data_IF_014284105430
#
_entry.id   IF_014284105430
#
_cell.length_a   1.000
_cell.length_b   1.000
_cell.length_c   1.000
_cell.angle_alpha   90.00
_cell.angle_beta   90.00
_cell.angle_gamma   90.00
#
_symmetry.space_group_name_H-M   'P 1'
#
loop_
_entity.id
_entity.type
_entity.pdbx_description
1 polymer ?
#
# COMPACT_ATOMS: atom_id res chain seq x y z
N UNK A 1 29.52 43.97 -12.62
CA UNK A 1 29.33 43.79 -11.05
C UNK A 1 28.93 42.32 -10.91
N UNK A 2 29.24 41.24 -10.17
CA UNK A 2 28.60 40.79 -9.75
C UNK A 2 28.53 40.17 -8.62
N UNK A 3 26.76 39.64 -8.03
CA UNK A 3 26.24 39.76 -7.16
C UNK A 3 26.93 38.21 -6.50
N UNK A 4 27.60 38.28 -5.59
CA UNK A 4 27.46 37.19 -4.99
C UNK A 4 26.78 36.55 -3.74
N UNK A 5 25.70 35.87 -4.18
CA UNK A 5 25.08 35.40 -3.35
C UNK A 5 25.50 34.41 -2.35
N UNK A 6 25.70 34.79 -0.98
CA UNK A 6 26.35 34.55 0.17
C UNK A 6 25.30 33.96 0.82
N UNK A 7 24.75 32.12 0.42
CA UNK A 7 24.10 31.59 1.42
C UNK A 7 25.03 31.32 2.71
N UNK A 8 24.14 31.82 3.91
CA UNK A 8 24.67 31.23 4.82
C UNK A 8 23.58 29.99 5.90
N UNK A 9 23.80 28.63 5.39
CA UNK A 9 22.98 28.13 5.62
C UNK A 9 22.63 28.21 7.30
N UNK A 10 21.57 28.41 7.97
CA UNK A 10 21.72 28.14 9.52
C UNK A 10 22.09 26.85 9.77
N UNK A 11 22.83 26.72 10.87
CA UNK A 11 23.68 25.81 11.40
C UNK A 11 22.19 25.14 12.29
N UNK A 12 21.64 23.60 11.66
CA UNK A 12 21.23 22.41 12.82
C UNK A 12 21.63 22.75 13.90
N UNK A 13 20.77 23.54 14.54
CA UNK A 13 20.88 23.44 16.48
C UNK A 13 20.01 22.25 16.26
N UNK A 14 20.39 21.44 16.66
CA UNK A 14 19.51 20.20 17.69
C UNK A 14 19.06 20.20 19.20
N UNK A 15 18.86 21.79 20.01
CA UNK A 15 18.06 21.98 20.42
C UNK A 15 16.98 22.73 20.98
N UNK A 16 15.88 21.76 20.33
CA UNK A 16 14.65 22.18 20.84
C UNK A 16 14.25 21.80 22.45
N UNK A 17 15.23 22.60 23.43
CA UNK A 17 15.02 22.64 24.23
C UNK A 17 13.64 22.68 25.03
N UNK A 18 13.55 21.18 25.83
CA UNK A 18 12.53 21.06 26.03
C UNK A 18 13.08 21.61 27.68
N UNK A 19 12.95 22.43 27.49
CA UNK A 19 13.52 23.95 28.74
C UNK A 19 12.29 24.00 29.42
N UNK A 20 11.51 23.64 30.72
CA UNK A 20 11.08 23.74 32.05
C UNK A 20 11.29 25.19 32.26
N UNK A 21 10.08 25.99 31.63
CA UNK A 21 10.11 27.43 32.69
C UNK A 21 8.60 28.29 31.82
N UNK A 22 7.65 28.13 33.22
CA UNK A 22 6.67 28.68 33.49
C UNK A 22 5.90 29.60 32.64
N UNK A 23 4.27 29.65 32.77
CA UNK A 23 3.64 30.61 32.14
C UNK A 23 3.23 30.83 31.06
N UNK A 24 2.46 30.49 29.85
CA UNK A 24 2.03 31.12 29.12
C UNK A 24 0.52 30.57 29.18
N UNK A 25 -0.21 31.62 29.86
CA UNK A 25 -1.91 31.34 30.01
C UNK A 25 -2.87 31.69 29.02
N UNK A 26 -2.51 30.35 28.01
CA UNK A 26 -3.67 30.42 26.96
C UNK A 26 -4.13 29.09 26.96
N UNK A 27 -5.55 28.52 27.74
CA UNK A 27 -5.68 27.56 27.38
C UNK A 27 -6.54 27.58 26.38
N UNK A 28 -6.60 27.58 25.16
CA UNK A 28 -7.36 27.32 23.92
C UNK A 28 -7.98 26.25 24.61
N UNK A 29 -9.31 26.58 24.42
CA UNK A 29 -10.08 24.96 23.94
C UNK A 29 -9.75 24.53 22.34
N UNK A 30 -10.34 23.00 22.50
CA UNK A 30 -10.10 22.40 20.92
C UNK A 30 -10.66 23.00 20.10
N UNK A 31 -11.57 23.70 20.09
CA UNK A 31 -12.50 24.48 19.09
C UNK A 31 -11.90 25.85 19.00
N UNK A 32 -11.06 26.73 19.48
CA UNK A 32 -10.43 27.37 19.14
C UNK A 32 -9.00 26.91 18.21
N UNK A 33 -8.43 25.88 18.85
CA UNK A 33 -6.83 25.26 17.74
C UNK A 33 -7.76 24.91 16.79
N UNK A 34 -9.07 24.05 16.29
CA UNK A 34 -9.59 24.02 15.42
C UNK A 34 -9.86 24.98 14.25
N UNK A 35 -10.56 26.40 15.30
CA UNK A 35 -10.67 27.34 14.22
C UNK A 35 -9.49 28.16 13.38
N UNK A 36 -8.34 28.01 13.97
CA UNK A 36 -7.25 28.64 13.49
C UNK A 36 -6.41 27.88 12.82
N UNK A 37 -6.95 26.52 12.68
CA UNK A 37 -6.60 25.74 11.48
C UNK A 37 -7.00 25.70 9.88
N UNK A 38 -8.61 25.83 10.14
CA UNK A 38 -9.22 26.54 9.23
C UNK A 38 -8.83 28.02 8.77
N UNK A 39 -8.80 28.75 9.74
CA UNK A 39 -8.25 30.51 8.83
C UNK A 39 -6.84 30.29 8.27
N UNK A 40 -6.08 29.42 8.75
CA UNK A 40 -4.54 29.26 8.24
C UNK A 40 -5.10 28.40 6.66
N UNK A 41 -5.51 27.96 6.63
CA UNK A 41 -5.97 27.05 5.56
C UNK A 41 -6.79 27.71 4.69
N UNK A 42 -8.08 28.77 5.35
CA UNK A 42 -8.55 29.35 4.12
C UNK A 42 -7.45 30.49 3.56
N UNK A 43 -6.57 31.18 4.11
CA UNK A 43 -5.34 32.14 3.89
C UNK A 43 -4.37 31.50 2.94
N UNK A 44 -4.46 30.14 2.97
CA UNK A 44 -3.80 29.34 2.19
C UNK A 44 -4.36 28.89 0.82
N UNK A 45 -5.44 29.09 0.67
CA UNK A 45 -6.48 28.99 -0.24
C UNK A 45 -6.42 30.23 -0.86
N UNK A 46 -6.60 30.87 -0.33
CA UNK A 46 -6.94 32.32 -1.02
C UNK A 46 -5.47 32.85 -1.54
N UNK A 47 -4.43 32.41 -0.91
CA UNK A 47 -3.14 33.03 -1.51
C UNK A 47 -2.61 32.08 -2.59
N UNK A 48 -3.21 31.06 -2.73
CA UNK A 48 -3.21 30.41 -3.65
C UNK A 48 -3.08 30.41 -5.81
N UNK A 49 -2.06 31.47 -6.06
CA UNK A 49 -1.80 31.59 -7.48
C UNK A 49 -1.87 30.77 -8.54
N UNK A 50 -2.92 30.29 -9.21
CA UNK A 50 -3.24 29.52 -9.81
C UNK A 50 -2.49 30.22 -11.54
N UNK A 51 -1.00 29.18 -11.31
CA UNK A 51 -0.52 29.80 -12.50
C UNK A 51 -1.05 29.21 -14.02
N UNK A 52 -0.79 29.61 -14.75
CA UNK A 52 -1.24 29.15 -16.12
C UNK A 52 -0.49 28.45 -16.01
N UNK A 53 -0.89 27.43 -17.18
CA UNK A 53 -0.43 26.00 -17.47
C UNK A 53 1.04 26.69 -18.49
N UNK A 54 2.33 25.92 -17.72
CA UNK A 54 3.13 26.72 -18.89
C UNK A 54 3.02 26.10 -19.91
N UNK A 55 3.27 26.90 -21.19
CA UNK A 55 3.51 25.83 -22.26
C UNK A 55 4.27 25.06 -22.24
N UNK A 56 3.99 23.62 -22.99
CA UNK A 56 4.71 22.26 -23.09
C UNK A 56 5.87 22.12 -23.29
N UNK A 57 6.66 22.95 -22.57
CA UNK A 57 8.73 22.58 -22.65
C UNK A 57 8.84 21.41 -23.46
N UNK A 58 8.77 20.55 -24.72
CA UNK A 58 9.07 19.77 -24.92
C UNK A 58 10.06 18.93 -24.08
N UNK A 59 10.39 18.19 -23.21
CA UNK A 59 11.03 17.65 -22.59
C UNK A 59 11.49 16.52 -23.11
N UNK A 60 12.84 16.30 -22.59
CA UNK A 60 13.35 15.31 -23.36
C UNK A 60 13.80 15.54 -24.93
N UNK A 61 14.29 14.08 -25.77
CA UNK A 61 14.15 14.14 -26.88
C UNK A 61 13.09 14.79 -27.98
N UNK A 62 13.26 16.22 -28.68
CA UNK A 62 12.17 16.22 -29.75
C UNK A 62 12.08 14.89 -30.65
N UNK A 63 10.49 14.73 -30.29
CA UNK A 63 9.50 13.81 -31.34
C UNK A 63 9.60 14.17 -33.12
N UNK A 64 9.12 15.46 -32.93
CA UNK A 64 8.55 15.74 -34.11
C UNK A 64 8.69 17.73 -34.27
N UNK A 65 9.32 18.23 -35.66
CA UNK A 65 9.20 19.75 -35.66
C UNK A 65 7.79 20.16 -35.42
N UNK A 66 7.85 21.36 -35.35
CA UNK A 66 6.81 22.29 -35.29
C UNK A 66 6.00 22.39 -36.66
N UNK A 67 7.25 22.27 -38.00
CA UNK A 67 6.19 22.13 -38.90
C UNK A 67 5.96 20.55 -39.45
N UNK A 68 5.73 19.40 -38.52
CA UNK A 68 5.90 18.15 -39.12
C UNK A 68 6.96 17.59 -39.46
N UNK A 69 7.96 18.00 -39.59
CA UNK A 69 9.27 17.59 -39.97
C UNK A 69 9.98 16.48 -39.08
N UNK A 70 10.86 15.55 -39.63
CA UNK A 70 11.87 15.17 -38.05
C UNK A 70 12.93 15.40 -37.63
N UNK A 71 12.57 16.05 -36.34
CA UNK A 71 14.16 16.53 -36.24
C UNK A 71 15.28 15.65 -36.79
N UNK A 72 16.67 16.26 -36.86
CA UNK A 72 17.80 16.19 -37.53
C UNK A 72 19.10 16.72 -36.01
N UNK A 73 19.98 15.92 -36.29
CA UNK A 73 21.42 16.06 -35.24
C UNK A 73 22.12 16.45 -35.82
N UNK A 74 22.84 18.02 -36.01
CA UNK A 74 23.49 18.72 -36.29
C UNK A 74 24.63 19.02 -35.38
N UNK A 75 26.02 19.02 -35.41
CA UNK A 75 27.04 19.58 -35.41
C UNK A 75 27.53 21.34 -35.38
N UNK A 76 27.57 21.79 -34.27
CA UNK A 76 27.83 23.18 -34.10
C UNK A 76 29.46 22.97 -34.37
N UNK A 77 29.65 23.88 -35.31
CA UNK A 77 31.01 24.93 -35.44
C UNK A 77 31.20 26.31 -34.94
N UNK A 78 30.32 26.25 -34.01
CA UNK A 78 30.52 27.74 -33.02
C UNK A 78 31.74 27.96 -32.78
N UNK A 79 32.60 29.34 -32.87
CA UNK A 79 33.73 29.04 -31.81
C UNK A 79 33.54 28.65 -30.21
N UNK A 80 32.29 29.09 -29.85
CA UNK A 80 32.04 28.69 -28.08
C UNK A 80 31.39 27.43 -28.05
N UNK A 81 30.77 26.90 -29.04
CA UNK A 81 30.24 25.18 -28.55
C UNK A 81 30.93 24.50 -29.71
N UNK A 82 32.68 24.38 -30.40
CA UNK A 82 32.64 23.69 -31.36
C UNK A 82 32.64 21.91 -31.18
N UNK A 83 31.82 21.26 -32.17
CA UNK A 83 31.70 19.72 -31.86
C UNK A 83 30.51 19.87 -31.23
N UNK A 84 29.57 20.83 -30.41
CA UNK A 84 28.62 20.04 -29.87
C UNK A 84 27.42 20.05 -30.58
N UNK A 85 26.52 18.37 -30.23
CA UNK A 85 25.41 18.33 -31.02
C UNK A 85 24.28 19.15 -30.88
N UNK A 86 23.19 19.01 -31.88
CA UNK A 86 22.05 19.38 -31.17
C UNK A 86 20.95 19.27 -32.17
N UNK A 87 19.76 19.25 -31.76
CA UNK A 87 18.61 18.82 -32.62
C UNK A 87 18.29 19.88 -34.09
N UNK A 88 17.60 19.65 -34.74
CA UNK A 88 17.58 20.90 -35.49
C UNK A 88 16.57 20.61 -36.84
N UNK A 89 16.12 21.71 -37.99
CA UNK A 89 14.74 21.11 -39.03
C UNK A 89 15.76 21.34 -39.82
N UNK A 90 15.21 20.77 -40.98
CA UNK A 90 15.81 20.63 -42.33
C UNK A 90 15.37 21.79 -42.63
N UNK A 91 13.89 22.21 -42.16
CA UNK A 91 13.07 23.39 -43.35
C UNK A 91 14.00 24.94 -42.15
N UNK A 92 14.77 24.90 -40.86
CA UNK A 92 14.87 25.84 -40.15
C UNK A 92 15.32 27.46 -41.03
N UNK A 93 15.10 27.28 -42.42
CA UNK A 93 15.86 28.64 -43.66
C UNK A 93 14.45 29.58 -43.62
N UNK A 94 13.15 28.31 -43.57
CA UNK A 94 12.20 29.37 -44.31
C UNK A 94 11.72 30.44 -43.51
N UNK A 95 11.71 30.87 -42.09
CA UNK A 95 11.46 31.96 -41.55
C UNK A 95 10.35 31.47 -40.74
N UNK A 96 10.18 30.70 -40.45
CA UNK A 96 9.28 29.81 -38.93
C UNK A 96 10.12 29.42 -37.87
N UNK A 97 9.09 29.08 -36.96
CA UNK A 97 9.91 28.81 -35.90
C UNK A 97 9.87 26.93 -35.69
N UNK A 98 11.33 26.45 -35.59
CA UNK A 98 11.77 25.18 -35.95
C UNK A 98 12.53 24.38 -34.62
N UNK A 99 12.13 23.21 -34.31
CA UNK A 99 12.83 22.62 -33.59
C UNK A 99 14.47 22.64 -33.00
N UNK A 100 14.75 23.57 -32.16
CA UNK A 100 16.10 23.89 -31.79
C UNK A 100 16.19 23.37 -30.54
N UNK A 101 17.46 22.28 -30.14
CA UNK A 101 17.90 21.83 -28.75
C UNK A 101 19.36 21.17 -28.30
N UNK A 102 19.88 21.91 -27.43
CA UNK A 102 21.07 20.75 -27.68
C UNK A 102 20.64 19.71 -26.91
N UNK A 103 21.69 18.67 -27.54
CA UNK A 103 21.31 17.43 -27.72
C UNK A 103 22.39 16.55 -26.28
N UNK A 104 23.07 17.40 -25.24
CA UNK A 104 23.03 16.87 -24.48
C UNK A 104 22.34 17.39 -23.29
N UNK A 105 21.38 18.54 -23.61
CA UNK A 105 20.37 18.94 -22.82
C UNK A 105 18.84 18.31 -22.64
N UNK A 106 18.77 17.26 -24.08
CA UNK A 106 18.01 16.58 -24.45
C UNK A 106 18.22 14.98 -23.56
N UNK A 107 18.96 14.68 -23.67
CA UNK A 107 19.97 13.43 -23.16
C UNK A 107 19.64 13.39 -21.78
N UNK A 108 19.99 14.30 -20.50
CA UNK A 108 20.28 14.90 -19.59
C UNK A 108 18.51 15.06 -18.83
N UNK A 109 17.57 15.18 -19.69
CA UNK A 109 16.33 15.62 -19.33
C UNK A 109 15.62 14.10 -19.28
N UNK A 110 16.07 13.15 -20.36
CA UNK A 110 15.60 11.65 -20.60
C UNK A 110 16.07 10.76 -19.47
N UNK A 111 17.35 10.71 -19.09
CA UNK A 111 18.08 10.64 -18.11
C UNK A 111 17.38 10.76 -16.70
N UNK A 112 17.10 11.92 -16.48
CA UNK A 112 16.13 12.70 -15.00
C UNK A 112 14.81 12.08 -15.24
N UNK A 113 13.97 12.01 -16.50
CA UNK A 113 12.75 11.07 -16.75
C UNK A 113 12.67 9.91 -15.90
N UNK A 114 13.95 9.17 -16.90
CA UNK A 114 13.87 7.62 -16.71
C UNK A 114 14.10 7.36 -15.10
N UNK A 115 15.16 8.35 -14.27
CA UNK A 115 15.79 8.09 -13.09
C UNK A 115 14.44 7.89 -12.28
N UNK A 116 13.44 8.76 -12.14
CA UNK A 116 12.45 9.51 -11.84
C UNK A 116 11.38 7.71 -11.47
N UNK A 117 11.05 7.45 -13.15
CA UNK A 117 10.58 6.49 -13.10
C UNK A 117 10.95 5.05 -12.26
N UNK A 118 12.16 4.24 -12.62
CA UNK A 118 12.97 3.74 -12.00
C UNK A 118 13.05 4.04 -10.54
N UNK A 119 12.91 5.02 -9.82
CA UNK A 119 12.59 5.23 -8.19
C UNK A 119 11.31 4.88 -7.96
N UNK A 120 10.23 4.98 -8.81
CA UNK A 120 8.90 4.60 -8.48
C UNK A 120 8.88 3.85 -8.71
N UNK A 121 9.28 2.54 -9.80
CA UNK A 121 9.17 1.21 -9.91
C UNK A 121 9.87 0.32 -8.42
N UNK A 122 11.36 1.02 -8.59
CA UNK A 122 11.49 0.10 -6.81
C UNK A 122 10.47 0.20 -5.62
N UNK A 123 10.47 1.26 -5.24
CA UNK A 123 8.93 1.50 -4.45
C UNK A 123 7.86 0.83 -4.81
N UNK A 124 7.43 0.41 -5.65
CA UNK A 124 6.11 -0.70 -5.98
C UNK A 124 6.72 -1.63 -6.14
N UNK A 125 7.80 -2.43 -6.32
CA UNK A 125 8.54 -3.45 -6.36
C UNK A 125 8.63 -4.02 -4.88
N UNK A 126 8.92 -2.88 -3.89
CA UNK A 126 9.20 -2.76 -2.56
C UNK A 126 8.19 -3.26 -1.17
N UNK A 127 6.98 -2.35 -1.97
CA UNK A 127 5.62 -2.50 -1.48
C UNK A 127 4.69 -3.85 -2.22
N UNK A 128 4.67 -4.13 -3.07
CA UNK A 128 4.52 -5.39 -3.40
C UNK A 128 5.34 -6.49 -2.95
N UNK A 129 6.29 -6.13 -2.04
CA UNK A 129 7.16 -7.36 -1.78
C UNK A 129 6.32 -7.62 -0.26
N UNK A 130 6.21 -6.07 0.67
CA UNK A 130 5.46 -6.49 1.31
C UNK A 130 4.08 -6.99 1.47
N UNK A 131 3.16 -6.62 0.60
CA UNK A 131 1.97 -7.48 0.31
C UNK A 131 1.86 -8.89 0.46
N UNK A 132 2.80 -9.18 -0.33
CA UNK A 132 3.47 -10.43 -0.59
C UNK A 132 3.42 -11.41 0.37
N UNK A 133 4.56 -10.50 1.55
CA UNK A 133 4.59 -11.72 2.95
C UNK A 133 3.63 -11.65 3.95
N UNK A 134 2.36 -10.78 3.85
CA UNK A 134 1.21 -10.57 4.38
C UNK A 134 0.07 -11.52 3.91
N UNK A 135 -0.08 -11.43 2.62
CA UNK A 135 -0.51 -12.96 2.24
C UNK A 135 0.26 -14.13 2.40
N UNK A 136 1.59 -14.30 2.27
CA UNK A 136 1.91 -15.86 3.23
C UNK A 136 1.43 -15.90 4.51
N UNK A 137 1.87 -14.74 5.36
CA UNK A 137 1.15 -15.09 6.95
C UNK A 137 -0.05 -15.25 7.14
N UNK A 138 -1.26 -14.29 6.06
CA UNK A 138 -2.40 -14.84 5.78
C UNK A 138 -2.79 -16.79 5.78
N UNK A 139 -2.46 -17.09 4.78
CA UNK A 139 -2.36 -18.32 4.27
C UNK A 139 -1.77 -19.42 5.16
N UNK A 140 -0.71 -19.13 5.79
CA UNK A 140 0.26 -19.53 6.68
C UNK A 140 -1.34 -19.69 8.45
N UNK A 141 -1.49 -19.03 8.53
CA UNK A 141 -2.86 -18.34 9.81
C UNK A 141 -3.89 -19.39 9.22
N UNK A 142 -4.50 -19.33 8.20
CA UNK A 142 -5.43 -19.87 7.71
C UNK A 142 -5.33 -21.67 7.96
N UNK A 143 -4.31 -22.23 7.36
CA UNK A 143 -4.14 -23.43 7.01
C UNK A 143 -3.69 -24.03 8.65
N UNK A 144 -3.35 -23.06 9.57
CA UNK A 144 -3.09 -23.46 10.97
C UNK A 144 -4.28 -23.82 11.51
N UNK A 145 -5.64 -22.77 11.46
CA UNK A 145 -6.34 -22.48 12.34
C UNK A 145 -7.63 -23.45 11.26
N UNK A 146 -7.40 -24.55 9.90
CA UNK A 146 -7.96 -25.01 9.05
C UNK A 146 -7.87 -26.86 9.85
N UNK A 147 -6.25 -26.68 10.27
CA UNK A 147 -6.27 -27.87 10.59
C UNK A 147 -6.21 -28.08 12.40
N UNK A 148 -6.64 -27.10 13.04
CA UNK A 148 -7.02 -27.26 14.47
C UNK A 148 -8.52 -27.41 14.31
N UNK A 149 -9.35 -26.67 13.49
CA UNK A 149 -10.69 -27.43 13.39
C UNK A 149 -10.79 -28.64 13.04
N UNK A 150 -10.38 -29.50 12.25
CA UNK A 150 -10.34 -30.57 11.52
C UNK A 150 -10.18 -31.91 12.77
N UNK A 151 -9.37 -31.07 13.63
CA UNK A 151 -9.06 -32.05 14.63
C UNK A 151 -9.51 -31.70 16.15
N UNK A 152 -10.43 -30.92 15.64
CA UNK A 152 -11.38 -30.67 17.01
C UNK A 152 -12.81 -31.16 16.25
N UNK A 153 -13.26 -31.35 15.07
CA UNK A 153 -14.31 -32.39 14.51
C UNK A 153 -13.81 -33.40 14.61
N UNK A 154 -12.56 -34.43 14.59
CA UNK A 154 -12.30 -35.69 14.44
C UNK A 154 -12.24 -36.19 15.72
N UNK A 155 -11.90 -35.15 17.10
CA UNK A 155 -12.42 -35.42 18.45
C UNK A 155 -13.60 -35.80 19.03
N UNK A 156 -14.37 -34.84 18.67
CA UNK A 156 -15.97 -35.00 18.77
C UNK A 156 -16.64 -36.23 18.06
N UNK A 157 -16.07 -36.39 16.56
CA UNK A 157 -16.79 -37.59 15.90
C UNK A 157 -16.28 -38.69 16.81
N UNK A 158 -15.28 -38.89 17.39
CA UNK A 158 -15.20 -40.15 18.44
C UNK A 158 -15.57 -39.94 19.79
N UNK A 159 -16.11 -38.71 20.08
CA UNK A 159 -16.76 -38.57 21.49
C UNK A 159 -18.35 -39.21 21.51
N UNK A 160 -19.11 -38.82 20.09
CA UNK A 160 -20.08 -39.12 19.26
C UNK A 160 -20.68 -40.41 19.50
N UNK A 161 -19.57 -40.85 18.80
CA UNK A 161 -19.43 -42.55 18.65
C UNK A 161 -19.20 -43.02 19.72
N UNK A 162 -18.31 -43.46 20.44
CA UNK A 162 -18.27 -43.26 22.44
C UNK A 162 -19.57 -43.61 23.12
N UNK A 163 -20.47 -41.78 22.66
CA UNK A 163 -21.40 -42.14 23.54
C UNK A 163 -22.80 -42.72 23.22
N UNK A 164 -22.96 -42.82 21.67
CA UNK A 164 -23.60 -44.02 20.94
C UNK A 164 -23.53 -44.97 21.41
N UNK A 165 -22.01 -45.83 21.30
CA UNK A 165 -22.27 -47.09 21.75
C UNK A 165 -22.46 -47.52 23.54
N UNK A 166 -22.29 -46.52 23.99
CA UNK A 166 -22.65 -46.55 25.95
C UNK A 166 -23.81 -46.29 25.78
N UNK A 167 -24.33 -45.86 25.05
CA UNK A 167 -26.24 -45.56 25.17
C UNK A 167 -27.15 -46.52 24.56
N UNK A 168 -26.09 -47.64 23.43
CA UNK A 168 -26.82 -48.44 23.11
C UNK A 168 -26.71 -49.87 24.41
N UNK A 169 -25.55 -49.68 24.50
CA UNK A 169 -24.98 -51.09 25.44
C UNK A 169 -26.14 -50.57 26.83
N UNK A 170 -26.29 -49.42 27.48
CA UNK A 170 -27.55 -49.21 28.61
C UNK A 170 -28.70 -49.71 28.12
N UNK A 171 -29.61 -49.09 27.13
CA UNK A 171 -30.38 -49.43 26.72
C UNK A 171 -30.54 -51.06 26.63
N UNK A 172 -29.70 -52.34 25.82
CA UNK A 172 -29.40 -53.52 26.19
C UNK A 172 -29.73 -54.30 27.17
N UNK A 173 -29.08 -53.57 28.19
CA UNK A 173 -28.92 -53.56 30.04
C UNK A 173 -30.35 -53.43 30.23
N UNK A 174 -30.74 -52.34 30.08
CA UNK A 174 -32.38 -52.52 30.74
C UNK A 174 -33.41 -53.37 29.66
N UNK A 175 -33.46 -53.43 28.88
CA UNK A 175 -34.36 -54.48 27.80
C UNK A 175 -34.20 -56.00 28.59
N UNK A 176 -33.12 -56.15 28.87
CA UNK A 176 -32.80 -57.33 29.37
C UNK A 176 -32.76 -57.68 30.94
N UNK A 177 -32.88 -56.56 32.25
CA UNK A 177 -33.40 -56.49 33.26
C UNK A 177 -34.73 -56.60 33.11
N UNK A 178 -35.71 -56.17 32.01
CA UNK A 178 -37.24 -55.77 32.16
C UNK A 178 -37.43 -57.08 31.66
N UNK A 179 -36.44 -57.90 30.40
CA UNK A 179 -37.23 -59.38 30.53
C UNK A 179 -37.22 -60.29 31.58
N UNK A 180 -35.92 -60.32 31.94
CA UNK A 180 -35.89 -61.18 33.90
C UNK A 180 -37.11 -61.14 34.63
N UNK A 181 -37.31 -59.21 34.43
CA UNK A 181 -38.42 -59.14 35.22
C UNK A 181 -39.70 -59.21 35.20
N UNK A 182 -39.89 -59.90 33.82
CA UNK A 182 -41.12 -60.47 33.03
C UNK A 182 -41.41 -61.70 33.62
N UNK A 183 -40.07 -62.50 33.14
CA UNK A 183 -40.36 -63.79 33.53
C UNK A 183 -40.66 -64.39 34.60
N UNK A 184 -39.71 -63.71 35.57
CA UNK A 184 -40.00 -64.03 37.69
C UNK A 184 -41.78 -63.84 37.59
N UNK A 185 -42.45 -62.63 37.30
CA UNK A 185 -43.77 -62.31 37.24
C UNK A 185 -44.13 -63.71 36.84
N UNK A 186 -44.36 -64.21 35.78
CA UNK A 186 -45.19 -65.14 34.51
C UNK A 186 -44.73 -66.49 35.58
N UNK A 187 -43.64 -67.16 35.94
CA UNK A 187 -43.37 -68.31 37.24
C UNK A 187 -44.12 -68.03 38.64
N UNK A 188 -44.17 -67.30 38.58
CA UNK A 188 -44.79 -66.60 40.08
C UNK A 188 -46.16 -66.88 40.12
N UNK A 189 -46.89 -66.69 38.79
CA UNK A 189 -48.19 -66.27 38.31
C UNK A 189 -48.70 -68.01 38.06
N UNK A 190 -47.59 -68.57 37.61
CA UNK A 190 -47.78 -69.97 37.41
C UNK A 190 -48.17 -70.77 38.52
N UNK A 191 -47.12 -70.75 39.85
CA UNK A 191 -46.50 -71.39 40.73
C UNK A 191 -48.07 -70.86 41.38
N UNK A 192 -48.58 -69.94 41.87
CA UNK A 192 -50.09 -69.68 42.23
C UNK A 192 -51.32 -70.20 41.75
N UNK A 193 -51.16 -70.33 40.32
CA UNK A 193 -52.41 -70.94 39.59
C UNK A 193 -52.22 -72.51 39.81
N UNK A 194 -51.06 -73.32 40.09
CA UNK A 194 -50.80 -74.49 40.21
C UNK A 194 -51.39 -75.21 41.83
N UNK A 195 -51.18 -74.28 42.71
CA UNK A 195 -51.92 -74.43 44.28
C UNK A 195 -53.16 -74.33 44.77
#
# INVERSE_FOLDING_TARGET
MRLDYSYTQPSESEDYGLGDSADSGYSLTEAEFEADILLDQAEIEASRVQYPPQPEVEFGFPKECYCGGKPLVATSYTRNDPGRRYYTCENVDDGDCHVWKWWDVAVKEEMRAMGTQVGQLAEKVDHLAFASDYETYLNQVNSTFGNEIEQKIDRLDKLVLELGKKKTRGLNRLEFVVAVMVFVLVVLGMVLMFK
#
